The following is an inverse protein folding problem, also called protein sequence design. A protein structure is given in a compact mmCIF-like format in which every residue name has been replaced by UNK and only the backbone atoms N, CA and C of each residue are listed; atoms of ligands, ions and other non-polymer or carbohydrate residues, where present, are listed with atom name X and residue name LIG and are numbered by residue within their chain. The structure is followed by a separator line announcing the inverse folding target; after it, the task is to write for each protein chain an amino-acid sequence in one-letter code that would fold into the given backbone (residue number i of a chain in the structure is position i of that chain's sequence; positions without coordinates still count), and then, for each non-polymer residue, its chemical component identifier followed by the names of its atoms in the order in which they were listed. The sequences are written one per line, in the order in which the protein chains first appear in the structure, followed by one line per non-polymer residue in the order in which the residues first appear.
data_IF_604222310781
#
_entry.id   IF_604222310781
#
_cell.length_a   1.000
_cell.length_b   1.000
_cell.length_c   1.000
_cell.angle_alpha   90.00
_cell.angle_beta   90.00
_cell.angle_gamma   90.00
#
_symmetry.space_group_name_H-M   'P 1'
#
loop_
_entity.id
_entity.type
_entity.pdbx_description
1 polymer ?
#
# COMPACT_ATOMS: atom_id res chain seq x y z
N UNK A 1 -36.77 25.73 2.63
CA UNK A 1 -36.33 24.14 2.49
C UNK A 1 -35.11 24.02 2.50
N UNK A 2 -34.66 23.71 3.98
CA UNK A 2 -33.00 23.42 4.31
C UNK A 2 -32.81 22.40 3.70
N UNK A 3 -31.93 22.43 2.64
CA UNK A 3 -31.64 20.58 2.40
C UNK A 3 -30.60 19.91 3.80
N UNK A 4 -30.84 19.43 4.61
CA UNK A 4 -30.36 18.95 5.88
C UNK A 4 -29.30 17.37 4.98
N UNK A 5 -28.35 18.18 4.24
CA UNK A 5 -27.35 16.53 3.73
C UNK A 5 -26.92 15.91 4.91
N UNK A 6 -27.47 15.33 5.56
CA UNK A 6 -26.88 14.10 6.84
C UNK A 6 -25.18 13.76 6.03
N UNK A 7 -24.41 14.20 6.49
CA UNK A 7 -22.95 13.60 5.23
C UNK A 7 -22.92 12.08 6.90
N UNK A 8 -22.96 11.10 5.36
CA UNK A 8 -22.51 9.56 5.74
C UNK A 8 -21.92 9.91 6.89
N UNK A 9 -21.74 8.64 8.12
CA UNK A 9 -20.85 8.65 9.13
C UNK A 9 -19.78 7.89 8.56
N UNK A 10 -18.65 8.73 8.76
CA UNK A 10 -17.28 8.55 8.18
C UNK A 10 -16.85 7.44 8.78
N UNK A 11 -16.28 6.48 7.70
CA UNK A 11 -15.73 4.65 7.36
C UNK A 11 -14.78 4.58 8.43
N UNK A 12 -14.21 5.59 9.15
CA UNK A 12 -13.01 5.65 10.30
C UNK A 12 -11.99 6.09 9.05
N UNK A 13 -10.48 5.62 9.66
CA UNK A 13 -9.37 6.01 8.35
C UNK A 13 -9.47 5.02 7.37
N UNK A 14 -8.22 5.19 6.62
CA UNK A 14 -7.51 4.32 5.50
C UNK A 14 -6.24 5.06 5.63
N UNK A 15 -4.94 4.38 6.47
CA UNK A 15 -3.79 4.56 6.62
C UNK A 15 -2.81 4.09 5.28
N UNK A 16 -2.88 4.62 4.35
CA UNK A 16 -1.85 4.54 2.99
C UNK A 16 -0.04 5.06 3.38
N UNK A 17 0.35 3.73 3.82
CA UNK A 17 1.90 3.77 4.29
C UNK A 17 2.96 3.86 2.75
N UNK A 18 3.71 4.80 2.37
CA UNK A 18 3.95 4.89 1.38
C UNK A 18 2.87 5.71 0.06
N UNK A 19 2.31 6.54 0.59
CA UNK A 19 1.52 7.02 -0.61
C UNK A 19 2.32 8.18 -1.24
N UNK A 20 2.54 7.47 -2.43
CA UNK A 20 3.43 8.28 -4.19
C UNK A 20 2.66 8.77 -4.91
N UNK A 21 2.55 9.61 -6.20
CA UNK A 21 1.76 10.08 -7.28
C UNK A 21 1.26 8.96 -8.11
N UNK A 22 1.46 7.33 -7.97
CA UNK A 22 0.92 6.64 -8.64
C UNK A 22 0.16 5.80 -7.59
N UNK A 23 0.23 4.15 -7.40
CA UNK A 23 -0.50 3.48 -7.17
C UNK A 23 -0.90 3.80 -5.60
N UNK A 24 -0.02 4.16 -4.32
CA UNK A 24 -0.69 4.90 -3.06
C UNK A 24 -0.98 6.16 -3.52
N UNK A 25 -1.09 7.18 -4.07
CA UNK A 25 -1.93 8.17 -4.59
C UNK A 25 -3.29 7.34 -4.58
N UNK A 26 -3.65 6.79 -5.38
CA UNK A 26 -5.01 6.28 -6.11
C UNK A 26 -5.53 5.64 -5.46
N UNK A 27 -4.96 4.71 -4.74
CA UNK A 27 -5.58 4.26 -3.26
C UNK A 27 -6.01 4.88 -2.39
N UNK A 28 -5.59 6.13 -2.10
CA UNK A 28 -5.65 7.28 -1.04
C UNK A 28 -7.18 7.92 -1.88
N UNK A 29 -7.04 8.33 -2.88
CA UNK A 29 -7.96 8.47 -3.24
C UNK A 29 -9.61 8.49 -3.36
N UNK A 30 -9.13 6.54 -4.11
CA UNK A 30 -10.43 5.50 -3.73
C UNK A 30 -10.98 5.60 -2.56
N UNK A 31 -10.35 5.63 -1.57
CA UNK A 31 -10.93 5.18 -0.27
C UNK A 31 -11.25 6.45 0.97
N UNK A 32 -10.60 7.65 0.10
CA UNK A 32 -11.67 8.62 0.60
C UNK A 32 -12.79 8.74 -0.40
N UNK A 33 -13.05 9.08 -1.53
CA UNK A 33 -14.48 8.59 -2.23
C UNK A 33 -15.22 7.70 -1.93
N UNK A 34 -14.55 6.67 -1.31
CA UNK A 34 -15.47 5.21 -0.02
C UNK A 34 -15.79 5.71 0.93
N UNK A 35 -15.69 7.12 1.22
CA UNK A 35 -15.89 7.47 2.43
C UNK A 35 -15.10 7.64 3.64
N UNK A 36 -13.97 7.27 3.27
CA UNK A 36 -13.14 6.47 4.54
C UNK A 36 -12.06 8.19 4.42
N UNK A 37 -11.78 8.38 5.86
CA UNK A 37 -10.30 9.27 5.96
C UNK A 37 -9.46 8.75 5.50
N UNK A 38 -8.36 9.49 4.56
CA UNK A 38 -7.16 9.16 3.78
C UNK A 38 -6.13 9.42 4.52
N UNK A 39 -5.72 8.91 5.25
CA UNK A 39 -4.14 8.85 6.30
C UNK A 39 -3.42 8.76 5.25
N UNK A 40 -2.03 9.71 5.23
CA UNK A 40 -1.37 9.40 3.92
C UNK A 40 0.05 9.46 4.74
N UNK A 41 0.99 8.62 4.43
CA UNK A 41 2.45 9.16 4.92
C UNK A 41 3.97 8.79 3.68
N UNK A 42 4.71 9.63 3.98
CA UNK A 42 5.79 9.73 3.07
C UNK A 42 6.76 10.56 3.66
N UNK A 43 8.09 10.60 3.43
CA UNK A 43 9.63 10.41 4.34
C UNK A 43 8.84 12.37 4.34
N UNK A 44 8.92 12.99 3.44
CA UNK A 44 9.08 14.20 2.87
C UNK A 44 7.35 14.73 2.70
N UNK A 45 6.87 15.46 4.04
CA UNK A 45 5.18 15.27 4.01
C UNK A 45 4.86 16.48 3.10
N UNK A 46 5.36 17.21 2.35
CA UNK A 46 5.07 18.13 1.57
C UNK A 46 4.98 17.81 0.30
N UNK A 47 5.42 16.80 0.00
CA UNK A 47 5.14 15.66 -1.24
C UNK A 47 3.88 15.64 -1.52
N UNK A 48 3.10 15.27 -0.32
CA UNK A 48 1.72 15.18 -0.41
C UNK A 48 0.79 15.64 -0.54
N UNK A 49 1.09 17.24 -0.47
CA UNK A 49 0.04 18.62 -0.47
C UNK A 49 -0.76 18.49 -1.32
N UNK A 50 -0.18 18.60 -2.87
CA UNK A 50 -1.07 18.21 -4.29
C UNK A 50 -2.20 17.02 -4.00
N UNK A 51 -1.78 16.08 -3.20
CA UNK A 51 -2.85 14.64 -3.47
C UNK A 51 -3.90 15.23 -2.12
N UNK A 52 -3.29 15.65 -0.97
CA UNK A 52 -4.17 16.10 0.24
C UNK A 52 -5.20 16.78 -1.02
N UNK A 53 -5.16 18.37 -1.17
CA UNK A 53 -5.80 18.97 -2.20
C UNK A 53 -6.92 18.57 -3.26
N UNK A 54 -6.17 17.76 -3.61
CA UNK A 54 -7.04 17.31 -5.01
C UNK A 54 -8.38 16.11 -4.35
N UNK A 55 -7.69 15.72 -3.09
CA UNK A 55 -8.72 14.75 -2.65
C UNK A 55 -9.96 15.46 -1.98
N UNK A 56 -9.41 16.56 -1.38
CA UNK A 56 -10.31 17.77 -0.74
C UNK A 56 -11.12 18.18 -1.72
N UNK A 57 -10.85 18.65 -2.93
CA UNK A 57 -11.49 19.39 -3.57
C UNK A 57 -12.83 18.62 -4.32
N UNK A 58 -12.42 17.32 -4.28
CA UNK A 58 -13.27 16.41 -4.48
C UNK A 58 -14.20 15.96 -3.76
N UNK A 59 -14.37 16.85 -2.55
CA UNK A 59 -15.32 16.42 -1.35
C UNK A 59 -14.54 15.37 0.24
N UNK A 60 -13.68 15.04 -0.34
CA UNK A 60 -12.58 13.78 0.95
C UNK A 60 -12.12 14.64 1.69
N UNK A 61 -11.92 13.76 2.89
CA UNK A 61 -10.98 14.06 4.19
C UNK A 61 -9.65 13.25 3.97
N UNK A 62 -8.66 14.74 4.06
CA UNK A 62 -7.15 13.72 3.81
C UNK A 62 -6.16 14.47 4.78
N UNK A 63 -4.99 13.63 5.17
CA UNK A 63 -4.41 13.87 5.74
C UNK A 63 -2.75 13.40 5.27
N UNK A 64 -1.96 14.41 5.63
CA UNK A 64 -0.48 13.89 5.29
C UNK A 64 0.65 13.74 6.53
N UNK A 65 1.29 13.21 6.73
CA UNK A 65 2.42 12.90 7.67
C UNK A 65 3.90 12.20 7.37
N UNK A 66 5.00 13.19 7.67
CA UNK A 66 5.92 13.00 7.43
C UNK A 66 6.46 11.98 8.58
N UNK A 67 6.62 10.55 7.78
CA UNK A 67 7.00 9.70 8.68
C UNK A 67 8.33 8.25 7.97
N UNK A 68 9.16 7.97 8.81
CA UNK A 68 9.93 7.01 7.96
C UNK A 68 9.60 5.25 8.61
N UNK A 69 8.86 4.34 7.96
CA UNK A 69 8.06 3.75 8.25
C UNK A 69 9.49 2.43 8.87
N UNK A 70 10.61 2.66 8.82
CA UNK A 70 12.00 1.92 9.31
C UNK A 70 12.14 2.16 10.81
N UNK A 71 11.15 3.00 10.95
CA UNK A 71 11.86 3.50 12.85
C UNK A 71 10.52 3.53 13.48
N UNK A 72 10.63 2.49 14.34
CA UNK A 72 9.77 2.13 14.99
C UNK A 72 8.81 3.06 15.80
N UNK A 73 9.89 3.88 16.24
CA UNK A 73 9.08 5.01 17.46
C UNK A 73 8.36 6.01 16.38
N UNK A 74 8.54 6.02 15.24
CA UNK A 74 8.15 6.65 14.50
C UNK A 74 6.40 6.56 14.11
N UNK A 75 6.73 5.07 13.94
CA UNK A 75 5.55 4.06 13.17
C UNK A 75 4.39 4.15 14.54
N UNK A 76 5.24 4.01 16.07
CA UNK A 76 4.27 3.89 16.99
C UNK A 76 3.54 5.13 17.20
N UNK A 77 4.29 6.06 17.24
CA UNK A 77 3.48 7.86 17.08
C UNK A 77 2.30 8.13 16.34
N UNK A 78 3.14 7.45 15.18
CA UNK A 78 2.10 8.19 14.20
C UNK A 78 0.47 7.02 14.07
N UNK A 79 0.79 5.85 14.49
CA UNK A 79 -0.66 4.76 14.87
C UNK A 79 -1.32 5.33 16.20
N UNK A 80 -0.68 5.97 17.18
CA UNK A 80 -1.04 6.60 18.44
C UNK A 80 -2.21 7.27 17.40
N UNK A 81 -1.07 8.30 17.68
CA UNK A 81 -1.76 9.79 17.10
C UNK A 81 -3.07 9.71 15.64
N UNK A 82 -3.33 8.82 14.95
CA UNK A 82 -3.75 8.89 14.11
C UNK A 82 -5.39 8.31 14.86
N UNK A 83 -5.16 6.99 15.87
CA UNK A 83 -6.41 6.42 16.64
C UNK A 83 -6.78 7.43 17.47
N UNK A 84 -5.75 8.27 17.85
CA UNK A 84 -6.66 9.03 19.59
C UNK A 84 -7.21 10.71 18.70
N UNK A 85 -6.41 11.15 17.24
CA UNK A 85 -6.92 12.46 16.94
C UNK A 85 -7.97 12.23 16.05
N UNK A 86 -7.84 11.41 15.00
CA UNK A 86 -8.62 11.36 14.01
C UNK A 86 -9.30 10.13 13.54
N UNK A 87 -9.45 8.79 13.95
CA UNK A 87 -10.31 7.93 13.90
C UNK A 87 -10.06 6.93 13.84
N UNK A 88 -10.46 5.37 14.35
CA UNK A 88 -9.96 3.82 13.80
C UNK A 88 -9.42 3.41 12.63
N UNK A 89 -8.09 3.28 12.27
CA UNK A 89 -7.87 2.83 11.54
C UNK A 89 -8.19 1.20 10.80
N UNK A 90 -9.33 1.04 9.77
CA UNK A 90 -10.07 0.48 9.32
C UNK A 90 -9.69 -0.37 8.74
N UNK A 91 -8.95 0.59 7.35
CA UNK A 91 -7.97 -0.34 6.52
C UNK A 91 -6.37 -0.05 6.83
N UNK A 92 -5.51 -0.63 6.44
CA UNK A 92 -4.27 -0.09 6.27
C UNK A 92 -3.69 -0.52 5.14
N UNK A 93 -3.19 -0.06 4.12
CA UNK A 93 -2.13 -0.23 3.05
C UNK A 93 -0.72 -0.09 3.01
N UNK A 94 -0.20 -1.24 2.99
CA UNK A 94 1.90 -1.03 2.69
C UNK A 94 1.98 -1.14 1.62
N UNK A 95 2.22 0.25 1.22
CA UNK A 95 2.70 0.28 -1.05
C UNK A 95 4.66 1.00 -0.44
N UNK A 96 4.86 0.51 -0.02
CA UNK A 96 6.38 1.09 0.14
C UNK A 96 7.39 -0.53 -0.84
N UNK A 97 7.94 0.37 -1.66
CA UNK A 97 8.93 -0.02 -2.53
C UNK A 97 10.44 -0.28 -2.67
N UNK A 98 11.18 -0.61 -3.00
CA UNK A 98 12.46 -0.53 -2.94
C UNK A 98 12.88 -1.08 -4.06
N UNK A 99 12.80 -1.14 -5.65
CA UNK A 99 13.00 -1.79 -6.61
C UNK A 99 14.40 -0.97 -6.98
N UNK A 100 15.26 -1.08 -6.77
CA UNK A 100 17.02 -0.54 -7.31
C UNK A 100 17.50 -1.77 -7.83
N UNK A 101 17.80 -1.98 -9.31
CA UNK A 101 18.36 -3.31 -9.60
C UNK A 101 20.24 -2.92 -9.68
N UNK A 102 20.86 -4.39 -9.06
CA UNK A 102 22.36 -4.37 -8.92
C UNK A 102 22.44 -5.87 -9.24
N UNK A 103 23.49 -5.60 -9.58
CA UNK A 103 24.33 -7.24 -9.88
C UNK A 103 24.93 -7.67 -8.67
N UNK A 104 24.63 -8.55 -8.51
CA UNK A 104 25.00 -9.80 -6.84
C UNK A 104 26.42 -9.59 -6.98
N UNK A 105 27.05 -9.49 -7.58
CA UNK A 105 28.47 -9.30 -7.58
C UNK A 105 29.01 -7.87 -6.98
N UNK A 106 27.90 -7.15 -7.19
CA UNK A 106 27.86 -5.60 -7.01
C UNK A 106 27.34 -5.14 -5.74
N UNK A 107 26.21 -5.50 -5.34
CA UNK A 107 25.67 -5.75 -4.14
C UNK A 107 26.26 -5.38 -3.35
N UNK A 108 26.41 -4.49 -2.51
CA UNK A 108 26.49 -3.68 -1.24
C UNK A 108 25.85 -4.93 0.42
N UNK A 109 26.61 -5.20 1.42
CA UNK A 109 25.69 -5.92 2.32
C UNK A 109 25.04 -4.34 2.78
N UNK A 110 25.20 -3.48 2.86
CA UNK A 110 24.58 -2.07 3.43
C UNK A 110 23.12 -1.80 2.86
N UNK A 111 23.55 -1.94 0.92
CA UNK A 111 22.30 -1.37 0.14
C UNK A 111 21.26 -2.52 0.20
N UNK A 112 21.71 -4.04 0.06
CA UNK A 112 21.20 -5.00 0.35
C UNK A 112 19.98 -5.13 1.53
N UNK A 113 20.53 -4.37 2.33
CA UNK A 113 19.99 -4.63 3.97
C UNK A 113 19.02 -3.60 4.03
N UNK A 114 19.24 -1.84 3.43
CA UNK A 114 18.20 -1.10 3.28
C UNK A 114 17.30 -1.33 2.00
N UNK A 115 17.24 -2.52 0.77
CA UNK A 115 16.05 -2.81 0.71
C UNK A 115 15.48 -3.47 1.36
N UNK A 116 15.72 -4.45 1.73
CA UNK A 116 14.79 -4.68 2.89
C UNK A 116 14.44 -4.89 4.21
N UNK A 117 15.20 -3.38 4.65
CA UNK A 117 14.21 -2.60 5.72
C UNK A 117 13.61 -1.88 5.53
N UNK A 118 13.66 -1.18 4.20
CA UNK A 118 12.70 -0.84 2.89
C UNK A 118 10.79 -1.41 3.06
N UNK A 119 11.80 -2.37 1.73
CA UNK A 119 10.42 -3.31 1.23
C UNK A 119 9.67 -4.46 2.58
N UNK A 120 10.49 -4.99 3.52
CA UNK A 120 9.94 -6.15 4.35
C UNK A 120 9.84 -5.23 6.08
N UNK A 121 10.84 -4.88 6.59
CA UNK A 121 11.25 -4.93 7.65
C UNK A 121 9.96 -3.71 8.38
N UNK A 122 10.29 -2.66 7.60
CA UNK A 122 8.98 -1.50 7.79
C UNK A 122 7.36 -1.91 7.65
N UNK A 123 7.63 -3.06 6.55
CA UNK A 123 5.57 -3.47 6.65
C UNK A 123 5.40 -5.10 7.92
N UNK A 124 6.89 -5.08 8.28
CA UNK A 124 6.06 -6.04 10.16
C UNK A 124 6.08 -4.57 10.96
N UNK A 125 6.76 -3.17 11.21
CA UNK A 125 6.73 -2.37 11.87
C UNK A 125 5.27 -1.78 12.24
N UNK A 126 4.61 -1.67 10.74
CA UNK A 126 3.49 -0.73 10.18
C UNK A 126 2.82 -2.03 10.69
N UNK A 127 2.76 -3.23 10.29
CA UNK A 127 1.71 -4.32 10.43
C UNK A 127 1.27 -4.63 11.77
N UNK A 128 2.68 -4.54 12.35
CA UNK A 128 2.45 -5.31 13.73
C UNK A 128 1.72 -4.12 15.17
N UNK A 129 1.64 -2.68 14.37
CA UNK A 129 1.09 -1.99 15.58
C UNK A 129 0.04 -1.49 15.01
N UNK A 130 -0.66 -1.57 13.95
CA UNK A 130 -2.01 -1.32 13.30
C UNK A 130 -2.64 -2.61 14.10
N UNK A 131 -2.11 -4.15 14.16
CA UNK A 131 -2.90 -5.23 14.23
C UNK A 131 -3.24 -5.33 15.26
N UNK A 132 -2.28 -4.68 16.56
CA UNK A 132 -2.55 -4.42 18.22
C UNK A 132 -3.93 -3.75 18.05
N UNK A 133 -4.57 -2.51 17.77
CA UNK A 133 -5.55 -1.63 17.13
C UNK A 133 -6.69 -2.44 17.17
N UNK A 134 -6.62 -2.93 15.79
CA UNK A 134 -7.47 -3.63 15.07
C UNK A 134 -8.10 -5.13 16.30
N UNK A 135 -7.15 -5.81 16.43
CA UNK A 135 -7.70 -6.61 17.40
C UNK A 135 -8.41 -6.08 18.45
N UNK A 136 -7.96 -5.47 19.19
CA UNK A 136 -8.90 -4.55 20.53
C UNK A 136 -10.47 -4.06 19.86
N UNK A 137 -10.72 -3.92 18.59
CA UNK A 137 -12.15 -3.82 18.01
C UNK A 137 -12.51 -5.57 17.26
N UNK A 138 -11.91 -6.25 17.42
CA UNK A 138 -12.00 -7.21 16.19
C UNK A 138 -12.28 -7.35 14.58
N UNK A 139 -12.10 -6.04 14.24
CA UNK A 139 -12.67 -5.15 12.99
C UNK A 139 -10.94 -4.74 12.18
N UNK A 140 -11.28 -4.71 11.07
CA UNK A 140 -9.80 -4.24 10.45
C UNK A 140 -9.56 -4.90 9.01
N UNK A 141 -8.87 -4.58 8.03
CA UNK A 141 -8.11 -4.49 6.79
C UNK A 141 -6.34 -4.91 6.71
N UNK A 142 -5.79 -5.25 6.30
CA UNK A 142 -4.42 -5.01 6.13
C UNK A 142 -3.79 -5.51 4.92
N UNK A 143 -3.40 -4.76 4.02
CA UNK A 143 -2.98 -4.77 2.62
C UNK A 143 -1.58 -4.87 2.23
N UNK A 144 -0.79 -5.64 2.12
CA UNK A 144 0.43 -5.35 1.46
C UNK A 144 0.72 -5.37 -0.28
N UNK A 145 1.25 -4.46 -0.20
CA UNK A 145 2.02 -4.48 -1.94
C UNK A 145 2.97 -5.11 -2.18
N UNK A 146 2.65 -5.87 -3.02
CA UNK A 146 3.61 -7.13 -3.54
C UNK A 146 4.35 -6.72 -4.78
N UNK A 147 4.78 -7.77 -5.22
CA UNK A 147 5.72 -7.30 -6.62
C UNK A 147 5.85 -8.54 -7.58
N UNK A 148 6.09 -9.06 -8.98
CA UNK A 148 6.57 -9.49 -9.74
C UNK A 148 7.83 -10.63 -8.95
N UNK A 149 8.28 -9.57 -8.12
CA UNK A 149 9.79 -10.13 -7.11
C UNK A 149 9.67 -10.62 -5.78
N UNK A 150 7.80 -10.65 -5.79
CA UNK A 150 7.23 -11.70 -4.39
C UNK A 150 6.84 -12.78 -4.54
N UNK A 151 7.31 -13.24 -5.95
CA UNK A 151 6.88 -14.92 -6.86
C UNK A 151 7.70 -15.32 -7.44
N UNK A 152 8.84 -14.25 -7.99
CA UNK A 152 10.21 -14.93 -8.84
C UNK A 152 11.10 -14.27 -8.49
N UNK A 153 12.55 -14.32 -8.41
CA UNK A 153 13.74 -14.07 -8.78
C UNK A 153 14.43 -13.58 -10.12
N UNK A 154 15.05 -12.27 -10.19
CA UNK A 154 15.61 -11.71 -11.31
C UNK A 154 16.59 -11.44 -11.09
N UNK A 155 17.60 -12.16 -12.53
CA UNK A 155 19.13 -10.96 -12.49
C UNK A 155 19.28 -9.26 -11.90
N UNK A 156 19.73 -9.15 -11.19
CA UNK A 156 19.77 -8.24 -11.26
C UNK A 156 18.73 -7.16 -9.73
N UNK A 157 18.09 -7.99 -9.18
CA UNK A 157 16.94 -8.30 -8.25
C UNK A 157 17.10 -8.84 -7.16
N UNK A 158 18.46 -8.91 -6.47
CA UNK A 158 18.55 -10.09 -5.43
C UNK A 158 17.79 -9.95 -4.24
N UNK A 159 18.01 -8.53 -4.07
CA UNK A 159 18.28 -7.56 -2.76
C UNK A 159 16.35 -7.74 -2.72
N UNK A 160 16.19 -6.75 -3.69
CA UNK A 160 14.46 -6.22 -4.01
C UNK A 160 13.31 -7.77 -3.69
N UNK A 161 13.60 -8.75 -4.63
CA UNK A 161 13.11 -10.39 -4.94
C UNK A 161 12.90 -10.62 -2.94
N UNK A 162 14.52 -11.00 -2.63
CA UNK A 162 14.67 -11.48 -1.08
C UNK A 162 13.91 -10.57 0.00
N UNK A 163 13.46 -9.14 -0.38
CA UNK A 163 12.54 -8.66 0.72
C UNK A 163 11.10 -8.51 0.16
N UNK A 164 11.01 -8.87 -1.52
CA UNK A 164 9.48 -9.11 -1.10
C UNK A 164 9.17 -10.18 -1.28
N UNK A 165 9.68 -11.65 -1.21
CA UNK A 165 9.59 -13.31 -0.59
C UNK A 165 9.07 -12.78 0.69
N UNK A 166 9.83 -12.04 1.66
CA UNK A 166 10.27 -12.19 2.74
C UNK A 166 8.60 -11.24 3.46
N UNK A 167 7.99 -9.97 2.68
CA UNK A 167 6.89 -9.67 2.93
C UNK A 167 5.96 -10.59 2.76
N UNK A 168 5.61 -11.20 1.11
CA UNK A 168 4.87 -12.49 1.10
C UNK A 168 4.49 -13.75 2.49
N UNK A 169 5.20 -13.81 3.20
CA UNK A 169 5.91 -14.66 4.05
C UNK A 169 5.12 -14.16 5.73
N UNK A 170 5.53 -12.79 5.50
CA UNK A 170 5.05 -12.03 6.43
C UNK A 170 3.25 -11.94 6.43
N UNK A 171 3.49 -11.24 5.60
CA UNK A 171 1.27 -11.45 5.08
C UNK A 171 0.91 -12.91 5.03
N UNK A 172 1.15 -13.92 5.00
CA UNK A 172 0.91 -15.37 5.15
C UNK A 172 0.93 -15.73 6.51
N UNK A 173 1.69 -15.49 7.37
CA UNK A 173 1.86 -15.18 8.82
C UNK A 173 0.34 -14.82 9.08
N UNK A 174 0.56 -13.33 9.11
CA UNK A 174 -0.41 -12.55 9.81
C UNK A 174 -1.66 -12.94 9.54
N UNK A 175 -2.36 -13.12 7.98
CA UNK A 175 -3.23 -13.58 7.61
C UNK A 175 -4.00 -15.04 8.72
N UNK A 176 -3.12 -16.01 9.06
CA UNK A 176 -3.31 -17.13 9.89
C UNK A 176 -3.47 -16.85 11.37
N UNK A 177 -2.58 -16.24 11.70
CA UNK A 177 -3.06 -15.52 13.00
C UNK A 177 -4.40 -14.64 13.44
N UNK A 178 -3.98 -13.76 13.04
CA UNK A 178 -5.65 -12.55 12.46
C UNK A 178 -7.05 -12.71 11.98
N UNK A 179 -6.83 -13.87 11.05
CA UNK A 179 -7.93 -13.96 10.48
C UNK A 179 -9.23 -15.11 11.37
N UNK A 180 -8.77 -15.53 12.28
CA UNK A 180 -9.66 -15.98 13.63
C UNK A 180 -9.99 -14.77 14.88
N UNK A 181 -9.07 -13.84 14.62
CA UNK A 181 -9.67 -12.40 14.89
C UNK A 181 -10.28 -11.12 14.43
N UNK A 182 -10.74 -12.02 13.14
CA UNK A 182 -11.40 -10.87 12.14
C UNK A 182 -10.95 -9.87 11.75
N UNK A 183 -9.36 -9.92 11.58
CA UNK A 183 -8.92 -8.74 10.85
C UNK A 183 -8.64 -9.64 9.31
N UNK A 184 -9.11 -9.01 8.41
CA UNK A 184 -8.59 -9.30 7.26
C UNK A 184 -7.08 -8.84 6.20
N UNK A 185 -6.59 -9.88 6.36
CA UNK A 185 -5.25 -9.60 5.69
C UNK A 185 -4.78 -10.11 4.53
N UNK A 186 -4.52 -9.49 3.25
CA UNK A 186 -4.19 -9.56 2.24
C UNK A 186 -3.22 -9.09 0.90
N UNK A 187 -2.08 -10.08 0.66
CA UNK A 187 -1.14 -9.89 -0.13
C UNK A 187 -1.48 -9.48 -1.80
N UNK A 188 -1.04 -8.29 -2.37
CA UNK A 188 -1.46 -8.13 -3.80
C UNK A 188 0.05 -8.27 -4.69
N UNK A 189 -0.24 -8.86 -5.36
CA UNK A 189 1.29 -9.05 -6.12
C UNK A 189 0.92 -7.97 -7.46
N UNK A 190 1.49 -7.12 -7.71
CA UNK A 190 1.57 -6.16 -8.29
C UNK A 190 2.29 -6.66 -9.83
N UNK A 191 1.81 -7.45 -10.60
CA UNK A 191 2.96 -8.26 -11.82
C UNK A 191 2.82 -7.46 -13.05
N UNK A 192 3.88 -6.71 -13.04
CA UNK A 192 4.04 -5.74 -14.65
C UNK A 192 4.15 -3.86 -14.32
N UNK A 193 4.78 -3.46 -15.23
CA UNK A 193 5.12 -2.41 -14.91
C UNK A 193 3.97 -1.36 -14.88
N UNK A 194 3.74 -0.45 -13.65
CA UNK A 194 3.04 0.37 -13.46
C UNK A 194 2.79 2.06 -14.56
N UNK A 195 1.83 2.28 -14.80
CA UNK A 195 1.79 3.42 -15.37
C UNK A 195 2.13 4.67 -14.56
N UNK A 196 3.41 5.15 -14.63
CA UNK A 196 4.02 6.27 -14.24
C UNK A 196 4.83 7.16 -14.72
N UNK A 197 5.49 7.95 -14.30
CA UNK A 197 6.81 9.26 -15.04
C UNK A 197 7.88 8.56 -15.09
N UNK A 198 8.23 7.39 -13.76
CA UNK A 198 9.50 6.99 -13.73
C UNK A 198 9.41 5.50 -15.10
N UNK A 199 8.71 5.22 -15.32
CA UNK A 199 8.57 3.69 -16.26
C UNK A 199 8.08 4.80 -17.98
N UNK A 200 7.71 6.18 -17.57
CA UNK A 200 7.78 6.79 -19.14
C UNK A 200 9.11 7.46 -19.24
N UNK A 201 9.75 7.85 -18.49
CA UNK A 201 11.02 8.32 -18.84
C UNK A 201 12.30 7.35 -19.06
N UNK A 202 12.08 6.09 -18.27
CA UNK A 202 12.98 4.89 -18.50
C UNK A 202 13.01 3.76 -19.00
N UNK A 203 11.59 3.78 -19.45
CA UNK A 203 11.27 2.66 -20.75
C UNK A 203 10.71 3.15 -21.33
N UNK A 204 10.41 3.85 -22.41
CA UNK A 204 9.87 4.34 -23.22
C UNK A 204 9.24 3.28 -23.97
N UNK A 205 9.80 2.21 -24.47
CA UNK A 205 8.88 1.07 -25.30
C UNK A 205 7.84 0.41 -24.29
N UNK A 206 8.52 -0.14 -23.18
CA UNK A 206 7.65 -0.42 -22.50
C UNK A 206 6.27 0.58 -21.82
N UNK A 207 6.69 1.35 -22.25
CA UNK A 207 5.55 2.67 -21.63
C UNK A 207 4.52 2.65 -22.74
N UNK A 208 5.07 2.74 -24.21
CA UNK A 208 3.95 2.70 -25.52
C UNK A 208 2.91 1.46 -25.20
N UNK A 209 3.31 0.26 -24.60
CA UNK A 209 2.18 -0.19 -24.61
C UNK A 209 0.98 -0.26 -24.00
N UNK A 210 0.98 1.10 -22.88
CA UNK A 210 -0.16 1.94 -22.37
C UNK A 210 -1.26 1.69 -22.99
N UNK A 211 -1.14 2.40 -24.53
CA UNK A 211 -1.98 2.40 -25.72
C UNK A 211 -2.79 1.06 -26.21
N UNK A 212 -2.38 -0.01 -25.62
CA UNK A 212 -2.89 -0.96 -25.68
C UNK A 212 -3.16 -1.76 -24.31
N UNK A 213 -3.16 -1.09 -23.00
CA UNK A 213 -3.61 -1.86 -22.00
C UNK A 213 -2.69 -2.42 -21.18
N UNK A 214 -1.02 -2.77 -21.69
CA UNK A 214 0.15 -3.67 -21.93
C UNK A 214 0.50 -2.99 -20.53
N UNK A 215 0.39 -2.16 -19.86
CA UNK A 215 0.85 -1.86 -18.32
C UNK A 215 -0.49 -1.58 -17.41
N UNK A 216 0.21 -1.64 -16.42
CA UNK A 216 -1.15 -1.35 -15.15
C UNK A 216 -1.46 -0.06 -15.27
N UNK A 217 -2.47 0.06 -14.75
CA UNK A 217 -3.24 1.74 -14.47
C UNK A 217 -3.42 1.90 -12.68
N UNK A 218 -2.91 2.62 -12.44
CA UNK A 218 -2.65 3.14 -10.88
C UNK A 218 -4.50 2.79 -10.31
N UNK A 219 -5.21 3.68 -11.32
CA UNK A 219 -6.66 3.73 -11.04
C UNK A 219 -7.29 2.40 -10.85
N UNK A 220 -7.05 1.34 -11.73
CA UNK A 220 -7.76 0.07 -11.76
C UNK A 220 -6.78 -0.73 -10.61
N UNK A 221 -5.97 -0.75 -10.23
CA UNK A 221 -5.33 -1.06 -9.24
C UNK A 221 -5.61 -0.47 -7.70
N UNK A 222 -6.09 0.52 -7.54
CA UNK A 222 -6.65 0.63 -6.87
C UNK A 222 -7.84 0.45 -6.44
N UNK A 223 -8.96 0.09 -7.77
CA UNK A 223 -9.98 -0.64 -7.15
C UNK A 223 -10.10 -1.75 -6.61
N UNK A 224 -9.21 -2.30 -7.25
CA UNK A 224 -9.09 -3.68 -6.58
C UNK A 224 -8.48 -3.88 -4.62
N UNK A 225 -7.83 -2.89 -4.74
CA UNK A 225 -7.53 -2.32 -3.27
C UNK A 225 -8.80 -2.80 -2.21
N UNK A 226 -9.57 -1.44 -3.10
CA UNK A 226 -11.09 -1.00 -2.43
C UNK A 226 -11.97 -2.60 -2.50
N UNK A 227 -11.87 -3.43 -3.16
CA UNK A 227 -12.80 -4.51 -3.14
C UNK A 227 -12.10 -5.48 -2.50
N UNK A 228 -10.93 -5.72 -1.68
CA UNK A 228 -10.55 -6.40 -1.11
C UNK A 228 -10.78 -6.07 0.54
N UNK A 229 -10.89 -4.75 0.58
CA UNK A 229 -11.72 -4.22 2.09
C UNK A 229 -12.93 -4.55 2.08
N UNK A 230 -13.71 -4.48 1.05
CA UNK A 230 -15.20 -4.70 1.09
C UNK A 230 -15.45 -5.85 0.90
N UNK A 231 -14.81 -7.30 0.69
CA UNK A 231 -14.97 -8.47 1.07
C UNK A 231 -15.76 -8.83 2.38
N UNK A 232 -16.79 -9.89 1.90
CA UNK A 232 -17.48 -10.50 3.43
C UNK A 232 -16.30 -11.62 3.57
N UNK A 233 -16.71 -11.70 4.60
CA UNK A 233 -15.91 -12.61 6.25
C UNK A 233 -15.66 -13.93 5.65
N UNK A 234 -16.82 -14.57 4.99
CA UNK A 234 -16.72 -15.89 4.24
C UNK A 234 -16.19 -16.30 2.91
N UNK A 235 -15.92 -14.84 2.69
CA UNK A 235 -15.12 -15.33 1.43
C UNK A 235 -13.72 -14.26 0.94
N UNK A 236 -12.94 -14.13 2.04
CA UNK A 236 -11.97 -13.36 2.15
C UNK A 236 -10.98 -13.76 1.19
N UNK A 237 -10.01 -13.16 0.26
CA UNK A 237 -8.94 -13.14 -0.40
C UNK A 237 -7.89 -12.68 0.30
N UNK A 238 -6.99 -14.06 0.07
CA UNK A 238 -5.59 -13.42 1.30
C UNK A 238 -4.23 -13.44 -0.13
N UNK A 239 -4.33 -13.76 -1.09
CA UNK A 239 -3.87 -13.65 -2.45
C UNK A 239 -3.81 -13.03 -3.63
N UNK A 240 -3.74 -11.84 -4.18
CA UNK A 240 -4.37 -11.54 -5.14
C UNK A 240 -3.44 -10.85 -6.33
N UNK A 241 -3.26 -11.53 -7.61
CA UNK A 241 -2.47 -11.29 -8.75
C UNK A 241 -2.88 -10.43 -9.43
N UNK A 242 -2.25 -9.26 -9.82
CA UNK A 242 -2.58 -8.27 -10.60
C UNK A 242 -1.86 -7.95 -11.47
N UNK A 243 -1.96 -8.18 -13.12
CA UNK A 243 -1.46 -8.29 -14.15
C UNK A 243 -1.63 -7.73 -15.34
N UNK A 244 -1.18 -7.02 -16.76
CA UNK A 244 -1.61 -6.44 -18.03
C UNK A 244 -1.83 -7.63 -18.58
N UNK A 245 -2.68 -7.77 -19.69
CA UNK A 245 -2.89 -9.15 -20.34
C UNK A 245 -1.76 -9.03 -21.04
N UNK A 246 -0.72 -8.66 -21.30
CA UNK A 246 0.60 -8.62 -22.15
C UNK A 246 1.85 -9.16 -21.07
N UNK A 247 1.90 -8.85 -20.21
CA UNK A 247 2.63 -10.03 -18.94
C UNK A 247 2.62 -11.26 -19.20
N UNK A 248 4.10 -11.93 -19.33
CA UNK A 248 4.46 -13.29 -19.60
C UNK A 248 5.60 -13.38 -18.14
N UNK A 249 4.68 -15.01 -17.92
CA UNK A 249 5.06 -15.85 -16.86
C UNK A 249 6.67 -16.03 -17.42
#
# INVERSE_FOLDING_TARGET
MENNHLSKPAKGVALIIGAGDATGGEIAKRFARGGYTACMTRRNVDKLQPLIAEIQAQGGTAFGFGSDARKEEQVIELIEHIESNIGPIEVMVFNIGANVPCSILEETARKYFKIWEMACFSAFLTGREVAKRMVSRESGTIIFTGATAGVRGAAGFAAFAGAKHALRALAQSMARELGPRNIHVAHVVVDGAIDTDFIKETFPDLYAKKAQDGILNPVHIAENYWHLSQQPRDAWTHELDLRPWMERW
#
